data_IF_643218150563
#
_entry.id   IF_643218150563
#
_cell.length_a   1.000
_cell.length_b   1.000
_cell.length_c   1.000
_cell.angle_alpha   90.00
_cell.angle_beta   90.00
_cell.angle_gamma   90.00
#
_symmetry.space_group_name_H-M   'P 1'
#
loop_
_entity.id
_entity.type
_entity.pdbx_description
1 polymer ?
#
# COMPACT_ATOMS: atom_id res chain seq x y z
N UNK A 1 -2.09 -23.82 -14.06
CA UNK A 1 -1.80 -22.55 -13.67
C UNK A 1 -1.93 -21.26 -14.73
N UNK A 2 -3.21 -20.50 -13.73
CA UNK A 2 -3.62 -19.41 -14.73
C UNK A 2 -2.68 -18.17 -15.26
N UNK A 3 -2.82 -18.57 -17.05
CA UNK A 3 -1.97 -18.09 -17.96
C UNK A 3 -1.98 -16.98 -17.76
N UNK A 4 -0.99 -16.15 -18.56
CA UNK A 4 -1.20 -14.52 -18.36
C UNK A 4 -2.09 -14.38 -19.74
N UNK A 5 -2.34 -13.20 -19.41
CA UNK A 5 -3.33 -12.66 -20.63
C UNK A 5 -2.63 -12.37 -21.80
N UNK A 6 -1.49 -12.08 -21.95
CA UNK A 6 -0.65 -12.54 -23.09
C UNK A 6 1.28 -13.00 -22.95
N UNK A 7 1.45 -12.98 -23.60
CA UNK A 7 2.74 -13.37 -23.57
C UNK A 7 3.40 -12.11 -22.66
N UNK A 8 4.73 -12.29 -22.33
CA UNK A 8 5.92 -11.58 -21.42
C UNK A 8 5.71 -10.24 -21.98
N UNK A 9 5.86 -9.20 -21.81
CA UNK A 9 5.70 -7.33 -22.20
C UNK A 9 6.83 -7.89 -23.21
N UNK A 10 6.80 -7.75 -24.66
CA UNK A 10 8.11 -7.27 -24.99
C UNK A 10 8.28 -5.85 -25.50
N UNK A 11 9.05 -5.13 -24.18
CA UNK A 11 9.04 -3.90 -24.06
C UNK A 11 10.11 -3.52 -25.30
N UNK A 12 11.85 -4.48 -25.36
CA UNK A 12 12.49 -4.24 -26.55
C UNK A 12 12.59 -4.98 -27.55
N UNK A 13 12.89 -4.24 -28.86
CA UNK A 13 13.03 -5.11 -29.60
C UNK A 13 14.12 -4.19 -30.47
N UNK A 14 14.62 -5.74 -31.52
CA UNK A 14 15.73 -5.23 -32.95
C UNK A 14 15.19 -4.53 -33.62
N UNK A 15 15.44 -2.95 -34.38
CA UNK A 15 15.06 -2.68 -35.39
C UNK A 15 16.46 -2.54 -36.19
N UNK A 16 15.99 -3.04 -37.31
CA UNK A 16 17.00 -3.45 -38.61
C UNK A 16 16.96 -1.88 -39.34
N UNK A 17 18.34 -1.28 -39.59
CA UNK A 17 18.17 0.05 -40.61
C UNK A 17 18.40 -0.23 -41.92
N UNK A 18 18.73 -1.29 -42.27
CA UNK A 18 19.62 -1.50 -43.38
C UNK A 18 21.05 -1.22 -44.24
N UNK A 19 21.33 -0.69 -42.78
CA UNK A 19 22.79 -0.36 -42.79
C UNK A 19 23.73 -1.13 -42.08
N UNK A 20 25.15 -1.35 -42.35
CA UNK A 20 25.98 -2.16 -41.99
C UNK A 20 26.00 -2.58 -40.49
N UNK A 21 26.31 -3.04 -39.21
CA UNK A 21 26.22 -2.94 -37.93
C UNK A 21 25.74 -3.86 -37.55
N UNK A 22 25.33 -3.77 -36.06
CA UNK A 22 24.70 -4.93 -35.09
C UNK A 22 23.23 -3.83 -34.84
N UNK A 23 22.26 -4.78 -35.23
CA UNK A 23 20.93 -4.20 -35.28
C UNK A 23 20.92 -3.30 -34.12
N UNK A 24 20.14 -2.16 -33.94
CA UNK A 24 19.82 -1.38 -32.96
C UNK A 24 18.34 -2.11 -31.83
N UNK A 25 18.74 -1.64 -30.64
CA UNK A 25 17.71 -2.32 -29.61
C UNK A 25 16.96 -1.08 -29.52
N UNK A 26 15.39 -0.97 -29.05
CA UNK A 26 14.63 0.35 -29.13
C UNK A 26 14.10 -0.39 -27.75
N UNK A 27 14.13 0.63 -26.80
CA UNK A 27 13.16 0.22 -25.46
C UNK A 27 12.01 1.08 -25.31
N UNK A 28 10.82 0.78 -25.03
CA UNK A 28 9.98 1.34 -25.07
C UNK A 28 10.31 2.60 -23.85
N UNK A 29 9.48 3.91 -24.31
CA UNK A 29 10.10 5.06 -23.51
C UNK A 29 9.13 4.95 -22.17
N UNK A 30 7.95 5.14 -22.35
CA UNK A 30 6.82 4.99 -21.15
C UNK A 30 7.64 3.87 -19.83
N UNK A 31 7.82 2.47 -20.18
CA UNK A 31 8.83 1.27 -19.78
C UNK A 31 9.86 1.95 -19.09
N UNK A 32 10.76 2.46 -19.88
CA UNK A 32 11.85 2.94 -19.46
C UNK A 32 11.60 3.80 -18.51
N UNK A 33 10.91 4.86 -18.43
CA UNK A 33 10.72 5.66 -17.49
C UNK A 33 9.93 5.22 -16.10
N UNK A 34 9.47 4.35 -16.26
CA UNK A 34 9.15 3.92 -14.64
C UNK A 34 9.82 2.73 -14.42
N UNK A 35 11.05 2.39 -15.28
CA UNK A 35 11.66 0.89 -15.13
C UNK A 35 12.90 1.98 -14.46
N UNK A 36 13.23 3.04 -14.83
CA UNK A 36 14.31 4.18 -14.05
C UNK A 36 14.18 4.69 -12.67
N UNK A 37 13.12 4.24 -12.41
CA UNK A 37 12.39 4.91 -11.07
C UNK A 37 12.53 4.05 -9.87
N UNK A 38 12.57 2.31 -10.34
CA UNK A 38 12.68 1.74 -9.71
C UNK A 38 14.12 0.92 -9.36
N UNK A 39 15.13 0.71 -10.65
CA UNK A 39 15.97 0.45 -10.91
C UNK A 39 17.01 1.02 -11.62
N UNK A 40 17.90 1.14 -11.13
CA UNK A 40 19.52 1.64 -12.36
C UNK A 40 19.09 0.65 -13.52
N UNK A 41 20.41 1.28 -14.83
CA UNK A 41 20.50 0.34 -15.75
C UNK A 41 21.01 -0.90 -15.58
N UNK A 42 21.76 -1.25 -14.62
CA UNK A 42 22.24 -2.32 -14.02
C UNK A 42 21.15 -3.69 -14.10
N UNK A 43 20.43 -3.23 -13.38
CA UNK A 43 18.83 -3.46 -12.67
C UNK A 43 17.72 -3.79 -13.59
N UNK A 44 18.12 -3.29 -14.90
CA UNK A 44 17.02 -3.17 -15.89
C UNK A 44 17.10 -4.08 -16.81
N UNK A 45 18.65 -3.98 -17.16
CA UNK A 45 19.65 -4.74 -18.28
C UNK A 45 19.22 -6.72 -18.67
N UNK A 46 19.40 -7.01 -17.41
CA UNK A 46 18.88 -8.15 -17.54
C UNK A 46 17.20 -8.86 -17.66
N UNK A 47 16.68 -8.26 -17.65
CA UNK A 47 14.73 -8.36 -17.03
C UNK A 47 14.46 -8.14 -19.13
N UNK A 48 15.26 -7.68 -19.60
CA UNK A 48 15.04 -7.39 -21.17
C UNK A 48 15.88 -7.80 -21.77
N UNK A 49 16.58 -8.54 -21.66
CA UNK A 49 17.85 -9.34 -22.07
C UNK A 49 18.94 -8.21 -23.18
N UNK A 50 19.26 -7.21 -22.73
CA UNK A 50 20.34 -5.52 -23.10
C UNK A 50 21.50 -5.79 -22.42
N UNK A 51 22.72 -4.85 -22.65
CA UNK A 51 23.31 -4.44 -21.48
C UNK A 51 22.69 -3.29 -20.79
N UNK A 52 23.57 -2.71 -20.04
CA UNK A 52 23.31 -1.55 -18.79
C UNK A 52 23.83 -0.57 -19.91
N UNK A 53 25.06 -0.92 -20.54
CA UNK A 53 24.87 0.61 -21.87
C UNK A 53 23.45 0.55 -22.74
N UNK A 54 23.33 -0.17 -23.28
CA UNK A 54 22.08 -0.20 -24.25
C UNK A 54 20.75 0.35 -23.49
N UNK A 55 20.74 0.44 -22.41
CA UNK A 55 19.26 0.59 -21.65
C UNK A 55 20.17 2.05 -21.31
N UNK A 56 21.19 2.83 -20.80
CA UNK A 56 21.30 4.05 -20.32
C UNK A 56 21.60 4.97 -21.71
N UNK A 57 21.78 3.92 -22.92
CA UNK A 57 21.56 4.86 -24.33
C UNK A 57 19.98 5.12 -24.26
N UNK A 58 19.39 4.20 -24.53
CA UNK A 58 17.75 4.54 -24.98
C UNK A 58 17.34 5.34 -24.03
N UNK A 59 17.74 5.72 -22.90
CA UNK A 59 17.24 6.67 -21.22
C UNK A 59 17.94 8.26 -22.34
N UNK A 60 19.04 8.17 -22.20
CA UNK A 60 19.31 9.28 -23.30
C UNK A 60 18.98 9.76 -24.27
N UNK A 61 18.41 9.10 -25.54
CA UNK A 61 18.11 9.25 -26.39
C UNK A 61 16.43 9.83 -26.03
N UNK A 62 15.74 9.39 -25.37
CA UNK A 62 13.95 9.35 -24.56
C UNK A 62 14.00 10.63 -23.99
N UNK A 63 15.55 10.94 -23.58
CA UNK A 63 15.87 12.44 -22.68
C UNK A 63 15.59 11.86 -21.15
N UNK A 64 15.12 10.73 -20.85
CA UNK A 64 14.87 10.64 -19.24
C UNK A 64 15.92 11.20 -18.45
N UNK A 65 17.72 10.84 -19.18
CA UNK A 65 18.76 10.90 -18.54
C UNK A 65 19.79 12.28 -19.19
N UNK A 66 20.25 13.22 -18.14
CA UNK A 66 21.62 13.54 -19.10
C UNK A 66 22.44 13.32 -19.12
N UNK A 67 23.18 13.30 -20.14
CA UNK A 67 24.53 12.72 -20.86
C UNK A 67 25.39 13.03 -19.33
N UNK A 68 26.24 12.33 -18.94
CA UNK A 68 27.13 12.39 -18.10
C UNK A 68 28.61 12.85 -18.02
N UNK A 69 28.88 13.61 -17.45
CA UNK A 69 30.44 14.14 -17.22
C UNK A 69 31.77 12.73 -17.95
N UNK A 70 32.69 12.92 -18.55
CA UNK A 70 33.04 11.91 -18.61
C UNK A 70 33.77 10.70 -17.50
N UNK A 71 34.04 9.93 -17.14
CA UNK A 71 34.15 9.03 -15.96
C UNK A 71 35.22 9.41 -15.58
N UNK A 72 35.95 9.78 -16.56
CA UNK A 72 37.85 9.67 -16.10
C UNK A 72 37.50 11.30 -16.80
N UNK A 73 37.93 11.78 -15.72
CA UNK A 73 38.36 13.69 -15.68
C UNK A 73 40.12 13.64 -15.17
N UNK A 74 41.20 13.63 -15.82
CA UNK A 74 42.31 13.78 -16.06
C UNK A 74 42.59 15.08 -15.38
N UNK A 75 43.17 15.23 -13.94
CA UNK A 75 42.98 16.98 -13.70
C UNK A 75 44.92 16.91 -13.16
N UNK A 76 45.36 18.01 -13.91
CA UNK A 76 46.26 18.26 -13.66
C UNK A 76 47.01 19.23 -12.34
N UNK A 77 47.31 18.55 -11.19
CA UNK A 77 47.79 19.43 -9.77
C UNK A 77 49.08 20.62 -9.99
N UNK A 78 48.69 21.58 -9.42
CA UNK A 78 49.76 22.62 -9.29
C UNK A 78 51.32 22.61 -9.58
N UNK A 79 51.47 20.59 -8.77
CA UNK A 79 52.86 20.00 -8.99
C UNK A 79 53.20 19.63 -10.06
N UNK A 80 52.31 19.32 -10.84
CA UNK A 80 52.35 18.76 -12.38
C UNK A 80 51.99 17.54 -12.71
N UNK A 81 50.99 16.52 -11.15
CA UNK A 81 50.93 15.22 -11.17
C UNK A 81 49.45 14.92 -12.01
N UNK A 82 49.04 14.27 -12.77
CA UNK A 82 47.83 14.29 -13.23
C UNK A 82 47.34 12.91 -12.40
N UNK A 83 45.70 13.37 -11.65
CA UNK A 83 44.91 13.04 -10.87
C UNK A 83 43.71 12.70 -11.75
N UNK A 84 43.56 11.24 -11.76
CA UNK A 84 42.39 10.86 -12.40
C UNK A 84 41.16 10.81 -11.20
N UNK A 85 40.07 11.70 -11.49
CA UNK A 85 38.96 11.99 -10.98
C UNK A 85 37.79 11.10 -11.66
N UNK A 86 37.58 9.82 -10.77
CA UNK A 86 36.56 9.04 -11.27
C UNK A 86 34.74 9.58 -10.93
N UNK A 87 34.17 10.23 -11.60
CA UNK A 87 32.89 10.20 -12.02
C UNK A 87 31.73 8.93 -11.63
N UNK A 88 31.13 9.02 -10.52
CA UNK A 88 30.29 7.85 -10.41
C UNK A 88 29.34 7.81 -11.25
N UNK A 89 28.68 6.58 -11.59
CA UNK A 89 27.53 7.01 -12.40
C UNK A 89 26.24 6.26 -12.23
N UNK A 90 26.70 6.05 -10.62
CA UNK A 90 25.18 6.22 -10.04
C UNK A 90 23.90 6.88 -9.95
N UNK A 91 22.84 7.01 -10.03
CA UNK A 91 21.56 8.06 -10.15
C UNK A 91 22.29 8.74 -9.10
N UNK A 92 21.58 10.29 -9.47
CA UNK A 92 21.66 11.38 -8.32
C UNK A 92 20.94 11.01 -7.10
N UNK A 93 21.88 11.14 -5.87
CA UNK A 93 21.35 11.63 -4.72
C UNK A 93 20.76 12.68 -4.38
N UNK A 94 19.69 12.56 -3.75
CA UNK A 94 18.88 13.94 -3.31
C UNK A 94 19.73 14.98 -2.50
N UNK A 95 20.20 15.97 -2.70
CA UNK A 95 20.86 16.91 -2.32
C UNK A 95 20.19 17.80 -1.23
N UNK A 96 20.01 17.13 0.01
CA UNK A 96 19.18 17.36 1.21
C UNK A 96 20.77 17.04 2.47
N UNK A 97 20.54 18.51 3.13
CA UNK A 97 21.06 18.73 4.29
C UNK A 97 20.92 18.08 5.17
N UNK A 98 21.81 17.33 6.08
CA UNK A 98 21.58 16.32 7.27
C UNK A 98 20.48 16.94 8.40
N UNK A 99 20.33 18.39 8.64
CA UNK A 99 19.42 19.08 9.39
C UNK A 99 18.15 19.10 8.65
N UNK A 100 17.72 19.28 7.57
CA UNK A 100 16.65 19.09 6.75
C UNK A 100 16.29 17.23 6.59
N UNK A 101 17.20 16.75 6.52
CA UNK A 101 16.76 15.08 6.79
C UNK A 101 16.30 14.70 7.60
N UNK A 102 16.59 15.30 9.29
CA UNK A 102 16.90 15.14 10.25
C UNK A 102 15.45 15.65 10.58
N UNK A 103 14.47 16.82 9.95
CA UNK A 103 13.99 17.29 9.95
C UNK A 103 12.30 16.54 9.22
N UNK A 104 12.71 15.82 8.19
CA UNK A 104 11.88 15.13 7.43
C UNK A 104 11.58 13.54 8.32
N UNK A 105 12.80 13.31 8.95
CA UNK A 105 12.39 11.98 9.49
C UNK A 105 11.47 12.04 10.85
N UNK A 106 11.91 13.81 11.41
CA UNK A 106 11.20 14.09 12.75
C UNK A 106 9.54 13.99 12.09
N UNK A 107 9.52 14.94 11.19
CA UNK A 107 7.78 15.02 11.10
C UNK A 107 6.90 13.64 10.31
N UNK A 108 8.10 12.48 9.75
CA UNK A 108 7.69 11.10 9.54
C UNK A 108 7.44 10.52 10.59
N UNK A 109 7.74 10.91 11.63
CA UNK A 109 7.93 9.94 12.78
C UNK A 109 6.85 10.43 13.56
N UNK A 110 6.47 11.79 13.39
CA UNK A 110 5.31 12.41 14.12
C UNK A 110 4.25 11.86 14.04
N UNK A 111 4.21 11.37 12.21
CA UNK A 111 2.66 11.21 11.73
C UNK A 111 2.70 9.63 12.00
N UNK A 112 4.09 8.45 12.17
CA UNK A 112 4.13 6.85 11.93
C UNK A 112 5.28 6.96 13.19
N UNK A 113 4.39 6.81 14.43
CA UNK A 113 5.80 6.85 15.36
C UNK A 113 5.91 5.16 15.30
N UNK A 114 6.27 4.54 14.49
CA UNK A 114 6.52 3.03 14.77
C UNK A 114 7.29 2.54 13.07
N UNK A 115 7.23 3.78 12.37
CA UNK A 115 8.21 3.45 10.97
C UNK A 115 9.76 3.13 11.75
N UNK A 116 10.05 1.80 11.37
CA UNK A 116 11.36 1.48 10.99
C UNK A 116 12.32 2.01 10.00
N UNK A 117 13.56 2.50 10.14
CA UNK A 117 14.30 2.74 8.97
C UNK A 117 14.07 2.16 7.46
N UNK A 118 13.81 1.44 7.23
CA UNK A 118 13.08 0.59 6.21
C UNK A 118 11.50 1.46 5.65
N UNK A 119 11.05 1.32 6.33
CA UNK A 119 9.49 2.27 6.14
C UNK A 119 9.81 3.51 5.45
N UNK A 120 10.39 3.98 6.74
CA UNK A 120 10.96 5.89 6.24
C UNK A 120 11.44 6.11 5.35
N UNK A 121 12.97 5.05 4.78
CA UNK A 121 13.31 4.95 3.53
C UNK A 121 12.07 4.64 2.28
N UNK A 122 11.17 3.88 2.54
CA UNK A 122 9.87 3.50 1.78
C UNK A 122 9.08 5.02 1.52
N UNK A 123 8.81 5.59 2.52
CA UNK A 123 8.12 7.10 3.09
C UNK A 123 8.72 8.16 1.70
N UNK A 124 10.15 8.41 2.30
CA UNK A 124 11.38 9.24 1.72
C UNK A 124 11.61 9.03 0.26
N UNK A 125 10.94 7.90 -0.22
CA UNK A 125 11.51 7.48 -2.04
C UNK A 125 10.21 7.91 -2.44
N UNK A 126 8.95 7.32 -1.39
CA UNK A 126 7.97 7.54 -2.35
C UNK A 126 7.21 9.11 -2.87
N UNK A 127 7.98 10.09 -1.79
CA UNK A 127 8.27 11.49 -1.96
C UNK A 127 9.21 11.69 -2.93
N UNK A 128 10.04 11.41 -3.55
CA UNK A 128 10.78 11.22 -4.41
C UNK A 128 12.16 11.50 -3.85
N UNK A 129 12.47 11.22 -2.75
CA UNK A 129 13.63 11.40 -2.13
C UNK A 129 14.47 10.25 -2.63
N UNK A 130 16.00 10.13 -3.37
CA UNK A 130 17.36 9.45 -3.49
C UNK A 130 18.11 9.54 -2.10
N UNK A 131 17.73 9.05 -0.72
CA UNK A 131 18.73 9.14 0.44
C UNK A 131 19.47 7.84 0.29
N UNK A 132 20.96 7.42 0.09
CA UNK A 132 21.51 6.82 0.92
C UNK A 132 20.91 6.43 2.59
N UNK A 133 21.48 4.44 2.70
CA UNK A 133 20.91 4.08 3.67
C UNK A 133 20.91 4.59 4.72
N UNK A 134 22.56 4.73 4.56
CA UNK A 134 23.77 5.32 5.97
C UNK A 134 23.00 6.59 6.27
N UNK A 135 22.83 7.68 5.79
CA UNK A 135 22.49 8.38 6.11
C UNK A 135 21.38 8.57 6.59
N UNK A 136 19.96 7.80 6.23
CA UNK A 136 18.84 7.53 7.01
C UNK A 136 19.32 7.05 8.29
N UNK A 137 20.42 5.91 8.79
CA UNK A 137 20.25 5.61 9.53
C UNK A 137 20.95 6.46 10.24
N UNK A 138 21.77 7.22 10.04
CA UNK A 138 22.61 8.53 11.22
C UNK A 138 21.32 9.64 11.57
N UNK A 139 20.40 10.26 10.17
CA UNK A 139 19.37 10.69 10.59
C UNK A 139 18.49 10.22 12.21
N UNK A 140 17.82 8.79 11.97
CA UNK A 140 17.39 7.92 12.80
C UNK A 140 17.54 8.40 13.79
N UNK A 141 19.03 7.78 13.78
CA UNK A 141 20.16 7.93 15.69
C UNK A 141 19.74 9.29 15.99
N UNK A 142 19.80 10.21 15.31
CA UNK A 142 19.73 11.46 15.92
C UNK A 142 18.74 12.09 16.34
N UNK A 143 17.49 11.64 15.73
CA UNK A 143 16.32 11.72 15.97
C UNK A 143 15.08 10.98 16.73
N UNK A 144 15.60 9.99 16.60
CA UNK A 144 14.75 8.73 17.64
C UNK A 144 15.65 8.29 18.40
N UNK A 145 17.13 8.29 18.26
CA UNK A 145 17.78 7.32 19.83
C UNK A 145 18.15 5.96 18.91
N UNK A 146 18.82 5.30 19.59
CA UNK A 146 19.26 4.15 19.37
C UNK A 146 18.02 3.10 19.47
N UNK A 147 17.81 2.35 18.08
CA UNK A 147 16.90 1.26 18.47
C UNK A 147 17.01 0.32 19.65
N UNK A 148 15.70 -0.54 20.25
CA UNK A 148 15.59 -0.68 21.36
C UNK A 148 16.10 -1.92 20.71
N UNK A 149 17.18 -2.84 21.00
CA UNK A 149 17.86 -4.27 20.61
C UNK A 149 16.36 -5.17 20.48
N UNK A 150 16.39 -5.27 18.98
CA UNK A 150 14.80 -6.18 18.72
C UNK A 150 15.66 -7.07 18.36
N UNK A 151 15.73 -8.71 19.28
CA UNK A 151 16.46 -10.17 19.35
C UNK A 151 15.87 -10.15 17.69
N UNK A 152 16.71 -10.78 17.23
CA UNK A 152 16.96 -11.43 15.45
C UNK A 152 15.64 -12.51 15.32
N UNK A 153 14.22 -11.40 15.37
CA UNK A 153 12.80 -12.51 15.35
C UNK A 153 12.98 -13.21 13.87
N UNK A 154 13.62 -14.52 14.16
CA UNK A 154 13.51 -15.29 12.37
C UNK A 154 11.99 -15.48 12.30
N UNK A 155 11.65 -14.75 11.16
CA UNK A 155 10.38 -14.72 10.92
C UNK A 155 10.74 -16.10 9.60
N UNK A 156 9.98 -17.16 9.93
CA UNK A 156 10.23 -18.31 8.96
C UNK A 156 8.68 -18.25 7.59
N UNK A 157 9.38 -17.57 6.64
CA UNK A 157 8.80 -17.36 5.75
C UNK A 157 8.26 -18.74 4.40
N UNK A 158 7.18 -18.73 4.09
CA UNK A 158 6.52 -20.13 3.82
C UNK A 158 5.97 -20.26 2.74
N UNK A 159 5.58 -21.44 2.05
CA UNK A 159 5.30 -21.11 0.95
C UNK A 159 4.68 -20.95 -0.34
N UNK A 160 3.81 -20.07 0.26
CA UNK A 160 3.01 -19.26 -0.94
C UNK A 160 3.55 -19.02 -2.03
N UNK A 161 2.41 -19.25 -3.38
CA UNK A 161 2.94 -19.65 -4.71
C UNK A 161 1.74 -18.87 -5.58
N UNK A 162 1.58 -18.23 -5.98
CA UNK A 162 0.83 -17.86 -7.40
C UNK A 162 1.85 -17.66 -8.35
N UNK A 163 1.57 -18.04 -9.62
CA UNK A 163 1.71 -17.65 -11.25
C UNK A 163 2.63 -16.00 -11.51
N UNK A 164 1.86 -14.86 -10.68
CA UNK A 164 2.71 -13.81 -10.89
C UNK A 164 1.41 -12.99 -10.74
N UNK A 165 2.02 -11.25 -10.87
CA UNK A 165 1.08 -9.93 -10.28
C UNK A 165 0.21 -10.26 -11.21
N UNK A 166 -1.32 -9.65 -10.73
CA UNK A 166 -2.18 -9.84 -10.84
C UNK A 166 -3.33 -11.38 -10.82
N UNK A 167 -2.35 -12.43 -10.64
CA UNK A 167 -3.04 -13.25 -10.48
C UNK A 167 -3.74 -13.42 -9.64
N UNK A 168 -3.95 -13.31 -8.44
CA UNK A 168 -4.47 -13.07 -6.94
C UNK A 168 -4.45 -12.04 -6.17
N UNK A 169 -5.20 -11.32 -6.11
CA UNK A 169 -5.01 -10.50 -5.09
C UNK A 169 -6.10 -10.72 -3.98
N UNK A 170 -5.78 -10.37 -2.88
CA UNK A 170 -6.52 -10.56 -1.52
C UNK A 170 -7.28 -9.11 -0.81
N UNK A 171 -8.61 -9.43 -0.86
CA UNK A 171 -9.63 -8.52 -0.37
C UNK A 171 -10.23 -8.55 0.79
N UNK A 172 -10.12 -7.80 1.82
CA UNK A 172 -10.39 -7.92 3.17
C UNK A 172 -10.93 -6.40 3.87
N UNK A 173 -11.50 -6.97 4.74
CA UNK A 173 -11.92 -4.66 5.84
C UNK A 173 -11.39 -5.49 7.46
N UNK A 174 -10.86 -4.65 7.99
CA UNK A 174 -10.19 -4.58 9.04
C UNK A 174 -10.89 -3.79 10.49
N UNK A 175 -12.08 -4.33 11.13
CA UNK A 175 -12.80 -3.48 12.01
C UNK A 175 -11.87 -3.17 13.25
N UNK A 176 -11.10 -2.49 13.33
CA UNK A 176 -10.12 -1.96 14.46
C UNK A 176 -10.40 -0.98 14.96
N UNK A 177 -11.22 -0.41 14.35
CA UNK A 177 -11.90 0.92 14.70
C UNK A 177 -13.65 0.82 14.79
N UNK A 178 -14.09 -0.02 14.51
CA UNK A 178 -15.30 -0.33 14.42
C UNK A 178 -16.34 -0.05 15.64
N UNK A 179 -16.03 0.37 16.87
CA UNK A 179 -16.39 1.41 17.95
C UNK A 179 -16.48 2.25 17.44
N UNK A 180 -15.94 3.58 16.47
CA UNK A 180 -15.86 4.50 15.86
C UNK A 180 -17.09 4.57 14.77
N UNK A 181 -17.50 3.33 14.15
CA UNK A 181 -18.14 3.19 12.62
C UNK A 181 -17.04 3.67 11.95
N UNK A 182 -15.67 2.90 12.08
CA UNK A 182 -14.69 3.33 10.76
C UNK A 182 -14.19 1.87 10.55
N UNK A 183 -14.22 1.68 9.59
CA UNK A 183 -13.23 0.21 8.34
C UNK A 183 -12.69 0.93 7.90
N UNK A 184 -11.58 -0.43 7.42
CA UNK A 184 -10.46 0.18 6.50
C UNK A 184 -10.45 -1.59 6.22
N UNK A 185 -10.87 -0.84 4.32
CA UNK A 185 -10.81 -1.93 3.57
C UNK A 185 -9.75 -1.75 2.04
N UNK A 186 -9.09 -2.84 2.26
CA UNK A 186 -7.88 -3.30 1.27
C UNK A 186 -7.61 -4.49 0.30
N UNK A 187 -6.80 -4.11 -0.62
CA UNK A 187 -6.40 -4.93 -1.72
C UNK A 187 -5.25 -4.94 -1.78
N UNK A 188 -4.53 -6.16 -1.96
CA UNK A 188 -2.93 -6.55 -1.75
C UNK A 188 -2.88 -8.02 -2.70
N UNK A 189 -1.94 -7.25 -4.27
CA UNK A 189 -1.80 -8.36 -4.73
C UNK A 189 -0.62 -9.86 -3.93
N UNK A 190 -1.10 -10.82 -4.23
CA UNK A 190 -0.76 -12.01 -3.89
C UNK A 190 0.94 -12.61 -4.36
N UNK A 191 1.36 -12.19 -5.72
CA UNK A 191 2.32 -12.05 -5.55
C UNK A 191 3.68 -11.65 -5.22
N UNK A 192 3.13 -10.27 -5.28
CA UNK A 192 4.29 -8.81 -5.13
C UNK A 192 3.80 -8.39 -3.90
N UNK A 193 3.50 -8.45 -3.04
CA UNK A 193 2.76 -7.87 -1.95
C UNK A 193 2.92 -6.53 -2.19
N UNK A 194 2.05 -5.67 -3.56
CA UNK A 194 2.23 -4.69 -3.65
C UNK A 194 0.22 -3.92 -3.21
N UNK A 195 0.24 -3.22 -2.36
CA UNK A 195 -0.89 -2.61 -1.97
C UNK A 195 -1.77 -1.97 -3.05
N UNK A 196 -2.88 -2.75 -3.75
CA UNK A 196 -3.43 -2.03 -4.54
C UNK A 196 -4.40 -1.29 -4.54
N UNK A 197 -5.18 -1.24 -3.92
CA UNK A 197 -5.46 -0.17 -3.01
C UNK A 197 -6.08 -0.20 -1.46
N UNK A 198 -6.18 0.72 -0.83
CA UNK A 198 -6.48 1.19 0.94
C UNK A 198 -7.52 1.74 1.08
N UNK A 199 -8.46 1.69 1.54
CA UNK A 199 -9.29 2.82 1.47
C UNK A 199 -10.34 2.60 3.09
N UNK A 200 -10.28 4.30 3.93
CA UNK A 200 -11.55 4.48 4.96
C UNK A 200 -12.13 4.52 4.72
N UNK A 201 -13.21 3.64 5.27
CA UNK A 201 -14.87 3.77 5.22
C UNK A 201 -15.58 4.34 6.55
N UNK A 202 -16.35 5.06 6.52
CA UNK A 202 -17.99 4.99 7.39
C UNK A 202 -18.51 3.80 7.85
N UNK A 203 -18.67 2.99 6.91
CA UNK A 203 -19.31 1.68 6.48
C UNK A 203 -18.97 0.54 6.23
N UNK A 204 -19.56 -0.54 6.36
CA UNK A 204 -19.38 -1.79 5.47
C UNK A 204 -19.89 -2.28 4.43
N UNK A 205 -20.55 -1.33 4.00
CA UNK A 205 -21.39 -1.43 2.88
C UNK A 205 -20.54 -2.28 1.63
N UNK A 206 -21.26 -3.38 0.58
CA UNK A 206 -20.62 -3.93 -0.26
C UNK A 206 -20.39 -3.15 -1.34
N UNK A 207 -21.23 -2.05 -1.83
CA UNK A 207 -20.70 -0.62 -2.97
C UNK A 207 -19.65 -0.07 -2.76
N UNK A 208 -19.60 0.02 -1.13
CA UNK A 208 -18.18 0.57 -0.81
C UNK A 208 -16.54 0.00 -1.25
N UNK A 209 -16.84 -1.05 -1.20
CA UNK A 209 -15.94 -2.03 -1.23
C UNK A 209 -15.80 -2.30 -2.53
N UNK A 210 -16.89 -2.78 -3.11
CA UNK A 210 -17.02 -2.58 -5.38
C UNK A 210 -15.99 -1.44 -5.97
N UNK A 211 -16.66 0.06 -5.20
CA UNK A 211 -15.97 1.09 -5.58
C UNK A 211 -14.17 1.37 -5.78
N UNK A 212 -13.99 0.72 -3.80
CA UNK A 212 -12.41 0.64 -4.11
C UNK A 212 -11.51 -0.47 -5.37
N UNK A 213 -12.41 -1.32 -5.59
CA UNK A 213 -12.40 -2.26 -6.79
C UNK A 213 -12.12 -1.57 -7.89
N UNK A 214 -13.15 -0.93 -8.23
CA UNK A 214 -13.51 -0.07 -9.61
C UNK A 214 -12.24 0.91 -9.67
N UNK A 215 -11.75 1.22 -8.28
CA UNK A 215 -10.65 2.32 -8.60
C UNK A 215 -9.09 1.37 -8.83
N UNK A 216 -9.02 0.79 -8.20
CA UNK A 216 -8.38 -0.63 -8.36
C UNK A 216 -7.82 -0.54 -9.85
N UNK A 217 -9.11 -0.99 -10.46
CA UNK A 217 -9.17 -1.52 -11.84
C UNK A 217 -8.33 -0.64 -12.57
N UNK A 218 -9.01 0.49 -12.41
CA UNK A 218 -8.62 1.75 -13.16
C UNK A 218 -7.24 1.89 -13.25
N UNK A 219 -6.44 1.73 -12.51
CA UNK A 219 -5.35 2.02 -12.30
C UNK A 219 -4.20 1.11 -12.73
N UNK A 220 -5.02 -0.58 -12.39
CA UNK A 220 -3.73 -1.65 -12.53
C UNK A 220 -4.69 -2.64 -13.19
N UNK A 221 -5.68 -2.47 -14.13
CA UNK A 221 -6.49 -3.39 -14.31
C UNK A 221 -7.47 -4.37 -13.55
N UNK A 222 -8.07 -5.56 -14.24
CA UNK A 222 -8.53 -6.11 -13.27
C UNK A 222 -7.67 -7.70 -12.72
N UNK A 223 -7.75 -7.65 -11.41
CA UNK A 223 -7.03 -8.87 -10.97
C UNK A 223 -7.71 -10.33 -12.03
N UNK A 224 -7.07 -11.48 -12.30
CA UNK A 224 -7.27 -12.36 -12.86
C UNK A 224 -8.45 -13.36 -11.70
N UNK A 225 -8.27 -13.27 -10.54
CA UNK A 225 -9.07 -13.93 -9.03
C UNK A 225 -9.08 -12.99 -7.70
N UNK A 226 -9.73 -12.90 -7.69
CA UNK A 226 -9.84 -12.40 -6.36
C UNK A 226 -10.39 -13.25 -5.33
N UNK A 227 -9.96 -12.65 -3.82
CA UNK A 227 -9.93 -13.84 -2.80
C UNK A 227 -10.49 -13.38 -1.41
N UNK A 228 -11.87 -13.17 -0.93
CA UNK A 228 -12.37 -12.63 -0.02
C UNK A 228 -12.94 -13.37 1.01
N UNK A 229 -13.30 -13.20 2.16
CA UNK A 229 -14.01 -13.81 2.81
C UNK A 229 -15.71 -13.67 2.93
N UNK A 230 -16.23 -14.75 3.44
CA UNK A 230 -17.57 -14.93 3.22
C UNK A 230 -18.58 -13.81 3.67
N UNK A 231 -17.83 -12.43 4.34
CA UNK A 231 -18.85 -11.04 4.15
C UNK A 231 -19.34 -10.67 3.34
N UNK A 232 -20.64 -10.17 3.84
CA UNK A 232 -21.84 -9.58 3.15
C UNK A 232 -21.04 -8.30 2.16
N UNK A 233 -20.74 -7.82 2.63
CA UNK A 233 -19.56 -6.57 2.07
C UNK A 233 -18.67 -7.11 0.69
N UNK A 234 -18.81 -8.50 0.26
CA UNK A 234 -17.67 -8.71 -0.44
C UNK A 234 -18.58 -9.24 -1.74
N UNK A 235 -19.82 -9.46 -1.22
CA UNK A 235 -20.96 -9.99 -2.58
C UNK A 235 -21.01 -9.01 -4.12
N UNK A 236 -21.13 -7.48 -3.58
CA UNK A 236 -21.06 -6.89 -4.98
C UNK A 236 -19.58 -7.16 -5.51
N UNK A 237 -18.58 -7.17 -4.88
CA UNK A 237 -17.23 -7.44 -5.99
C UNK A 237 -17.44 -8.73 -6.44
N UNK A 238 -18.05 -9.64 -5.84
CA UNK A 238 -18.46 -11.06 -6.38
C UNK A 238 -18.51 -10.96 -7.46
N UNK A 239 -20.28 -10.78 -7.38
CA UNK A 239 -20.77 -10.37 -8.51
C UNK A 239 -20.11 -9.52 -9.53
N UNK A 240 -20.09 -8.56 -9.62
CA UNK A 240 -18.86 -7.83 -10.73
C UNK A 240 -17.81 -8.86 -11.66
N UNK A 241 -16.90 -9.77 -10.25
CA UNK A 241 -16.00 -10.48 -10.96
C UNK A 241 -16.48 -11.21 -11.89
N UNK A 242 -17.47 -11.96 -11.22
CA UNK A 242 -18.43 -12.83 -12.39
C UNK A 242 -18.84 -12.56 -13.58
N UNK A 243 -19.43 -11.18 -13.26
CA UNK A 243 -19.99 -10.63 -14.66
C UNK A 243 -18.83 -10.16 -15.58
N UNK A 244 -17.80 -9.69 -15.42
CA UNK A 244 -16.77 -9.28 -16.28
C UNK A 244 -15.80 -11.03 -16.39
N UNK A 245 -15.56 -11.67 -15.62
CA UNK A 245 -14.42 -13.55 -15.80
C UNK A 245 -15.22 -13.98 -16.52
N UNK A 246 -16.77 -13.98 -16.42
CA UNK A 246 -17.43 -15.10 -16.94
C UNK A 246 -17.76 -16.04 -15.97
N UNK A 247 -19.15 -16.83 -16.19
CA UNK A 247 -20.03 -17.08 -14.73
C UNK A 247 -19.11 -18.60 -14.33
N UNK A 248 -18.79 -18.90 -13.38
CA UNK A 248 -18.38 -20.37 -12.67
C UNK A 248 -17.20 -20.53 -12.94
N UNK A 249 -16.39 -19.35 -13.55
CA UNK A 249 -14.79 -19.25 -13.59
C UNK A 249 -14.38 -19.55 -12.59
N UNK A 250 -14.70 -19.16 -11.12
CA UNK A 250 -13.96 -18.68 -9.81
C UNK A 250 -13.33 -17.75 -9.69
N UNK A 251 -14.09 -16.26 -10.32
CA UNK A 251 -13.00 -15.16 -10.06
C UNK A 251 -13.13 -14.38 -8.91
N UNK A 252 -14.08 -15.13 -8.26
CA UNK A 252 -13.95 -14.50 -6.76
C UNK A 252 -13.80 -15.77 -6.36
N UNK A 253 -12.70 -16.29 -5.27
CA UNK A 253 -12.60 -17.32 -4.76
C UNK A 253 -13.10 -17.20 -3.18
N UNK A 254 -14.21 -17.52 -2.79
CA UNK A 254 -14.58 -17.17 -1.20
C UNK A 254 -13.63 -18.15 -0.29
N UNK A 255 -12.83 -17.71 0.62
CA UNK A 255 -11.91 -18.29 1.43
C UNK A 255 -12.71 -18.02 3.25
N UNK A 256 -12.10 -18.80 3.46
CA UNK A 256 -12.32 -18.09 5.19
C UNK A 256 -11.25 -16.97 5.69
N UNK A 257 -11.41 -16.48 6.54
CA UNK A 257 -9.96 -15.25 6.55
C UNK A 257 -8.92 -15.63 6.72
N UNK A 258 -8.99 -16.85 7.41
CA UNK A 258 -7.15 -17.25 7.55
C UNK A 258 -6.49 -17.56 6.78
N UNK A 259 -7.66 -18.10 5.19
CA UNK A 259 -6.56 -18.71 3.85
C UNK A 259 -6.71 -17.20 3.11
N UNK A 260 -6.67 -15.97 3.32
CA UNK A 260 -6.80 -15.32 3.51
C UNK A 260 -5.25 -14.28 3.64
N UNK A 261 -4.24 -15.41 3.85
CA UNK A 261 -3.29 -15.16 4.89
C UNK A 261 -2.04 -13.94 4.20
N UNK A 262 -2.27 -13.35 3.09
CA UNK A 262 -1.49 -12.22 2.54
C UNK A 262 -2.07 -11.09 2.96
N UNK A 263 -2.96 -10.38 3.14
CA UNK A 263 -3.88 -9.17 3.34
C UNK A 263 -3.73 -9.13 4.70
N UNK A 264 -4.33 -10.84 5.40
CA UNK A 264 -3.85 -10.83 7.27
C UNK A 264 -2.29 -10.49 8.37
N UNK A 265 -1.77 -11.23 7.30
CA UNK A 265 -0.34 -10.60 7.19
C UNK A 265 -0.11 -8.70 7.42
N UNK A 266 -0.68 -8.39 6.69
CA UNK A 266 -0.59 -7.01 6.07
C UNK A 266 -1.29 -6.23 7.05
N UNK A 267 -2.52 -6.14 7.53
CA UNK A 267 -3.39 -6.15 8.75
C UNK A 267 -2.20 -5.65 9.52
N UNK A 268 -1.61 -6.79 10.64
CA UNK A 268 -0.59 -6.92 11.61
C UNK A 268 0.37 -4.98 11.41
N UNK A 269 1.21 -4.82 9.60
CA UNK A 269 1.99 -4.02 9.55
C UNK A 269 0.38 -2.96 9.58
N UNK A 270 -0.27 -2.56 9.45
CA UNK A 270 -1.16 -1.11 8.97
C UNK A 270 -1.70 -1.21 10.17
N UNK A 271 -1.78 -1.72 11.26
CA UNK A 271 -2.05 -1.50 12.74
C UNK A 271 -1.01 -1.05 12.99
N UNK A 272 0.23 -1.85 13.42
CA UNK A 272 1.24 -1.26 13.61
C UNK A 272 1.77 0.55 12.99
N UNK A 273 1.94 0.19 11.98
CA UNK A 273 1.75 1.75 11.07
C UNK A 273 1.07 2.82 11.98
N UNK A 274 -0.10 2.83 11.56
CA UNK A 274 -0.94 4.08 12.00
C UNK A 274 -1.97 3.59 12.52
N UNK A 275 -2.79 2.67 12.73
CA UNK A 275 -4.07 1.85 13.30
C UNK A 275 -4.16 2.26 14.44
N UNK A 276 -2.47 1.68 15.07
CA UNK A 276 -2.83 1.46 16.72
C UNK A 276 -3.09 3.19 17.33
N UNK A 277 -1.97 4.09 16.48
CA UNK A 277 -1.79 5.66 17.21
C UNK A 277 -3.58 6.17 16.84
N UNK A 278 -4.19 5.65 16.03
CA UNK A 278 -5.91 6.46 15.96
C UNK A 278 -6.35 5.79 17.06
N UNK A 279 -6.62 4.27 17.29
CA UNK A 279 -7.24 3.65 18.47
C UNK A 279 -6.57 4.18 19.58
N UNK A 280 -5.43 4.20 20.34
CA UNK A 280 -4.99 4.98 21.44
C UNK A 280 -5.45 6.46 21.06
N UNK A 281 -5.99 7.11 20.39
CA UNK A 281 -5.98 8.79 20.20
C UNK A 281 -7.98 8.46 20.57
N UNK A 282 -8.24 7.89 19.88
CA UNK A 282 -9.58 7.67 20.09
C UNK A 282 -10.62 7.28 21.56
N UNK A 283 -9.69 6.21 22.42
CA UNK A 283 -9.99 6.03 24.14
C UNK A 283 -9.52 6.93 24.71
N UNK A 284 -8.10 7.44 23.97
CA UNK A 284 -8.21 9.04 25.25
C UNK A 284 -8.91 10.01 24.79
N UNK A 285 -9.76 10.44 23.64
CA UNK A 285 -10.83 11.07 23.56
C UNK A 285 -12.33 10.68 24.60
N UNK A 286 -12.60 9.57 24.56
CA UNK A 286 -13.51 8.78 25.09
C UNK A 286 -12.92 8.89 26.79
N UNK A 287 -12.06 8.32 27.06
CA UNK A 287 -11.46 8.54 29.03
C UNK A 287 -11.54 9.88 29.60
N UNK A 288 -11.05 10.92 28.11
CA UNK A 288 -10.54 12.13 29.02
C UNK A 288 -10.98 13.40 28.36
N UNK A 289 -11.90 13.15 27.39
CA UNK A 289 -12.31 14.57 26.34
C UNK A 289 -13.99 14.42 25.62
N UNK A 290 -14.67 13.93 26.62
CA UNK A 290 -15.93 13.73 26.27
C UNK A 290 -16.33 12.86 25.50
N UNK A 291 -16.02 12.18 24.02
CA UNK A 291 -16.64 11.47 23.47
C UNK A 291 -17.17 10.15 23.84
N UNK A 292 -18.48 10.40 23.57
CA UNK A 292 -19.59 8.92 23.77
C UNK A 292 -19.56 8.07 22.34
N UNK A 293 -19.13 7.36 22.27
CA UNK A 293 -19.38 6.40 20.99
C UNK A 293 -20.62 5.63 21.04
N UNK A 294 -21.43 5.95 21.61
CA UNK A 294 -22.80 5.52 21.51
C UNK A 294 -23.82 6.75 21.22
N UNK A 295 -23.19 7.88 21.26
CA UNK A 295 -23.78 9.08 21.01
C UNK A 295 -23.85 9.34 19.30
N UNK A 296 -24.93 9.27 18.60
CA UNK A 296 -24.69 9.41 17.33
C UNK A 296 -24.08 11.01 16.47
N UNK A 297 -24.29 11.76 17.23
CA UNK A 297 -23.96 12.98 16.60
C UNK A 297 -22.20 12.97 17.00
N UNK A 298 -21.87 12.41 18.09
CA UNK A 298 -20.30 12.62 18.63
C UNK A 298 -19.17 11.55 17.39
N UNK A 299 -20.17 10.74 16.41
CA UNK A 299 -19.44 9.98 15.90
C UNK A 299 -19.73 10.08 14.60
N UNK A 300 -20.81 11.20 14.04
CA UNK A 300 -20.63 12.01 13.06
C UNK A 300 -19.88 13.29 13.02
N UNK A 301 -19.50 13.60 14.19
CA UNK A 301 -18.14 15.08 14.41
C UNK A 301 -16.88 14.47 14.51
N UNK A 302 -16.98 13.16 14.75
CA UNK A 302 -15.38 12.63 14.62
C UNK A 302 -15.06 12.10 13.60
N UNK A 303 -16.18 11.68 12.74
CA UNK A 303 -16.37 11.41 11.36
C UNK A 303 -15.69 12.62 10.68
N UNK A 304 -16.15 13.76 10.71
CA UNK A 304 -16.11 14.98 10.08
C UNK A 304 -14.96 15.49 10.06
N UNK A 305 -14.45 15.15 11.51
CA UNK A 305 -13.44 16.10 11.74
C UNK A 305 -11.90 14.96 11.14
N UNK A 306 -12.40 14.13 11.43
CA UNK A 306 -10.79 12.75 11.32
C UNK A 306 -11.37 11.96 10.18
N UNK A 307 -12.27 11.08 9.35
CA UNK A 307 -11.88 10.53 8.51
C UNK A 307 -11.24 10.29 7.28
N UNK A 308 -11.07 11.70 6.64
CA UNK A 308 -10.35 12.46 5.60
C UNK A 308 -8.96 12.20 6.05
N UNK A 309 -8.50 12.67 7.40
CA UNK A 309 -7.26 12.31 8.05
C UNK A 309 -6.54 10.97 8.07
N UNK A 310 -7.75 10.08 8.87
CA UNK A 310 -6.82 8.88 8.84
C UNK A 310 -7.01 8.14 7.01
N UNK A 311 -7.83 8.49 6.29
CA UNK A 311 -7.57 7.84 5.03
C UNK A 311 -6.28 8.07 4.66
N UNK A 312 -5.87 9.49 4.96
CA UNK A 312 -4.35 10.28 4.49
C UNK A 312 -3.51 9.55 4.52
N UNK A 313 -3.53 9.07 5.89
CA UNK A 313 -2.25 8.36 6.58
C UNK A 313 -2.28 7.01 6.00
N UNK A 314 -3.79 6.08 5.81
CA UNK A 314 -3.89 5.07 5.00
C UNK A 314 -3.37 4.85 3.32
N UNK A 315 -3.37 6.26 2.88
CA UNK A 315 -2.65 6.38 1.81
C UNK A 315 -1.30 6.19 1.75
N UNK A 316 -0.58 7.68 2.21
CA UNK A 316 0.41 7.62 2.31
C UNK A 316 1.78 6.26 2.85
N UNK A 317 1.02 5.63 3.98
CA UNK A 317 0.98 4.61 4.52
C UNK A 317 1.14 3.87 3.49
N UNK A 318 0.48 3.22 3.05
CA UNK A 318 0.68 2.20 1.17
C UNK A 318 1.48 2.48 0.45
N UNK A 319 1.60 3.86 0.23
CA UNK A 319 2.94 4.38 -0.76
C UNK A 319 4.21 4.12 -0.16
N UNK A 320 4.54 4.38 0.94
CA UNK A 320 5.40 4.32 1.58
C UNK A 320 5.98 2.42 1.81
N UNK A 321 4.61 1.08 1.83
CA UNK A 321 4.79 0.02 1.78
C UNK A 321 5.11 -0.36 0.16
N UNK A 322 4.51 0.07 -0.76
CA UNK A 322 4.63 -0.49 -2.31
C UNK A 322 5.97 0.08 -2.51
N UNK A 323 7.07 1.04 -1.79
CA UNK A 323 8.02 1.35 -1.79
C UNK A 323 9.69 1.05 -0.66
N UNK A 324 8.93 0.77 -0.14
CA UNK A 324 10.02 -0.14 1.02
C UNK A 324 10.45 -1.56 0.39
N UNK A 325 11.71 -1.82 0.77
CA UNK A 325 12.06 -2.98 0.74
C UNK A 325 12.40 -4.14 1.42
N UNK A 326 11.73 -5.46 0.80
CA UNK A 326 11.19 -6.66 1.50
C UNK A 326 12.03 -7.35 1.86
N UNK A 327 12.32 -8.10 2.61
CA UNK A 327 13.50 -9.17 2.77
C UNK A 327 13.77 -10.91 2.69
N UNK A 328 12.73 -11.24 1.48
CA UNK A 328 12.25 -12.27 1.38
C UNK A 328 13.71 -13.06 1.15
N UNK A 329 13.38 -14.47 2.58
CA UNK A 329 14.73 -15.53 2.22
C UNK A 329 14.97 -15.67 1.31
N UNK A 330 16.56 -15.70 1.20
CA UNK A 330 17.37 -16.29 -0.15
C UNK A 330 16.96 -15.69 -1.25
N UNK A 331 16.63 -14.50 -1.38
CA UNK A 331 16.10 -13.65 -2.23
C UNK A 331 16.65 -12.16 -2.54
N UNK A 332 16.88 -10.99 -3.34
CA UNK A 332 17.39 -9.69 -3.50
C UNK A 332 16.01 -8.91 -2.60
N UNK A 333 16.70 -8.43 -1.80
CA UNK A 333 15.63 -7.18 -1.27
C UNK A 333 15.02 -6.32 -2.05
N UNK A 334 13.86 -5.99 -2.69
CA UNK A 334 13.33 -5.92 -3.66
C UNK A 334 12.10 -4.83 -2.91
N UNK A 335 11.29 -4.09 -3.34
CA UNK A 335 9.89 -3.31 -3.13
C UNK A 335 8.85 -3.75 -3.81
N UNK A 336 7.79 -4.08 -3.09
CA UNK A 336 6.42 -4.42 -3.56
C UNK A 336 6.04 -4.04 -4.79
N UNK A 337 6.42 -2.60 -5.44
CA UNK A 337 6.41 -1.80 -6.58
C UNK A 337 7.21 -2.74 -7.73
N UNK A 338 8.57 -3.07 -7.44
CA UNK A 338 9.58 -3.58 -7.86
C UNK A 338 9.46 -4.99 -8.63
N UNK A 339 8.89 -5.82 -7.32
CA UNK A 339 8.11 -7.05 -7.79
C UNK A 339 6.56 -7.06 -8.42
N UNK A 340 5.90 -6.17 -8.64
CA UNK A 340 5.17 -5.88 -9.00
C UNK A 340 5.32 -5.87 -10.65
N UNK A 341 5.93 -4.70 -11.06
CA UNK A 341 6.24 -4.02 -12.34
C UNK A 341 7.03 -4.96 -12.58
N UNK A 342 8.19 -5.30 -12.29
CA UNK A 342 9.11 -6.49 -13.17
C UNK A 342 8.62 -7.80 -12.76
N UNK A 343 7.19 -8.00 -12.43
CA UNK A 343 6.96 -9.98 -12.26
C UNK A 343 5.96 -9.47 -13.13
N UNK A 344 5.03 -8.48 -13.63
CA UNK A 344 4.76 -8.26 -14.63
C UNK A 344 5.36 -8.74 -16.52
N UNK A 345 6.59 -8.16 -16.57
CA UNK A 345 7.06 -8.29 -17.77
C UNK A 345 7.76 -9.93 -17.10
N UNK A 346 7.94 -10.66 -16.65
CA UNK A 346 8.79 -11.94 -16.42
C UNK A 346 7.62 -13.15 -16.98
N UNK A 347 6.50 -12.90 -15.82
CA UNK A 347 5.26 -13.88 -15.86
C UNK A 347 4.05 -13.63 -16.38
N UNK A 348 4.33 -12.45 -17.93
CA UNK A 348 3.43 -12.02 -18.58
C UNK A 348 1.89 -11.21 -17.87
N UNK A 349 1.47 -10.43 -18.07
CA UNK A 349 0.61 -9.17 -17.89
C UNK A 349 -0.29 -10.14 -17.21
N UNK A 350 -1.33 -9.54 -16.48
CA UNK A 350 -2.70 -10.49 -15.97
C UNK A 350 -3.32 -9.23 -15.59
N UNK A 351 -4.59 -9.32 -15.81
CA UNK A 351 -5.60 -8.00 -16.09
C UNK A 351 -5.50 -7.01 -16.18
N UNK A 352 -5.17 -6.86 -17.50
CA UNK A 352 -5.38 -6.22 -18.89
C UNK A 352 -6.05 -6.76 -20.02
N UNK A 353 -6.67 -7.93 -19.84
CA UNK A 353 -7.32 -8.29 -21.44
C UNK A 353 -8.39 -7.53 -21.88
N UNK A 354 -9.21 -6.84 -21.02
CA UNK A 354 -9.66 -5.70 -21.61
C UNK A 354 -9.04 -4.61 -22.78
N UNK A 355 -7.51 -4.63 -22.64
CA UNK A 355 -7.00 -4.33 -23.98
C UNK A 355 -6.55 -5.20 -24.65
N UNK A 356 -6.34 -6.68 -24.38
CA UNK A 356 -5.85 -7.50 -25.38
C UNK A 356 -6.61 -8.73 -25.07
N UNK A 357 -6.87 -8.79 -26.63
CA UNK A 357 -7.93 -9.95 -26.98
C UNK A 357 -7.61 -11.20 -27.32
N UNK A 358 -7.07 -12.02 -25.87
CA UNK A 358 -6.82 -13.13 -25.96
C UNK A 358 -7.55 -13.56 -24.08
N UNK A 359 -8.26 -14.53 -24.47
CA UNK A 359 -8.79 -15.22 -23.16
C UNK A 359 -8.43 -16.76 -23.51
N UNK A 360 -7.34 -17.49 -22.93
CA UNK A 360 -7.59 -19.46 -23.10
C UNK A 360 -7.62 -19.49 -21.60
N UNK A 361 -8.99 -19.90 -21.46
CA UNK A 361 -9.47 -20.45 -19.91
C UNK A 361 -8.70 -21.44 -19.45
N UNK A 362 -8.75 -22.05 -18.10
CA UNK A 362 -8.07 -23.39 -17.57
C UNK A 362 -8.75 -23.97 -16.68
N UNK A 363 -8.93 -25.17 -16.61
CA UNK A 363 -9.83 -25.68 -15.38
C UNK A 363 -8.10 -25.83 -14.26
N UNK A 364 -8.76 -25.45 -13.08
CA UNK A 364 -8.52 -25.49 -11.66
C UNK A 364 -8.38 -26.73 -10.87
N UNK A 365 -7.82 -27.72 -10.74
CA UNK A 365 -7.93 -29.11 -10.56
C UNK A 365 -8.46 -28.33 -8.63
N UNK A 366 -8.20 -27.49 -7.51
CA UNK A 366 -8.98 -26.98 -6.47
C UNK A 366 -8.83 -25.61 -6.31
N UNK A 367 -10.24 -24.79 -6.48
CA UNK A 367 -9.71 -23.54 -6.27
C UNK A 367 -10.28 -22.80 -5.11
N UNK A 368 -10.78 -24.06 -4.15
CA UNK A 368 -10.60 -23.45 -2.80
C UNK A 368 -8.88 -23.61 -1.96
N UNK A 369 -7.85 -24.69 -2.73
CA UNK A 369 -6.68 -24.31 -2.28
C UNK A 369 -5.98 -23.10 -2.79
N UNK A 370 -6.18 -22.93 -3.77
CA UNK A 370 -5.42 -21.53 -4.97
C UNK A 370 -4.77 -20.83 -3.88
N UNK A 371 -3.79 -20.39 -4.05
CA UNK A 371 -2.78 -19.58 -3.26
C UNK A 371 -2.87 -19.31 -1.73
N UNK A 372 -3.36 -20.52 -1.42
CA UNK A 372 -3.50 -20.69 0.42
C UNK A 372 -2.47 -21.09 0.91
N UNK A 373 -1.43 -20.10 2.62
CA UNK A 373 -0.43 -20.09 2.67
C UNK A 373 -0.80 -21.35 4.16
N UNK A 374 -0.55 -22.14 4.27
CA UNK A 374 -1.15 -23.60 5.04
C UNK A 374 -0.68 -23.39 6.27
N UNK A 375 0.80 -22.95 5.87
CA UNK A 375 1.46 -22.82 7.58
C UNK A 375 1.42 -21.70 7.94
N UNK A 376 1.18 -20.61 7.73
CA UNK A 376 1.11 -19.39 7.91
C UNK A 376 -0.31 -19.01 8.93
N UNK A 377 -1.78 -20.87 8.51
CA UNK A 377 -2.34 -19.93 9.50
C UNK A 377 -2.06 -20.90 11.29
N UNK A 378 -1.16 -21.44 10.77
CA UNK A 378 -0.66 -21.64 12.37
C UNK A 378 0.13 -21.36 13.70
N UNK A 379 0.38 -19.99 12.80
CA UNK A 379 0.94 -18.88 13.23
C UNK A 379 0.94 -18.04 14.59
N UNK A 380 0.47 -18.43 16.17
CA UNK A 380 -0.19 -18.20 16.90
C UNK A 380 -0.68 -16.72 16.80
N UNK A 381 0.32 -15.91 16.67
CA UNK A 381 0.35 -13.91 16.74
C UNK A 381 -0.50 -13.63 15.93
N UNK A 382 -0.33 -14.14 14.34
CA UNK A 382 -1.37 -13.93 13.61
C UNK A 382 -2.54 -13.95 13.57
N UNK A 383 -3.42 -15.06 14.16
CA UNK A 383 -4.21 -15.96 14.72
C UNK A 383 -4.93 -14.73 16.01
N UNK A 384 -3.77 -14.23 16.63
CA UNK A 384 -4.39 -13.77 17.77
C UNK A 384 -4.72 -12.03 17.42
N UNK A 385 -4.04 -11.68 16.54
CA UNK A 385 -4.16 -10.56 16.04
C UNK A 385 -5.26 -10.48 15.09
N UNK A 386 -5.85 -11.47 14.28
CA UNK A 386 -7.00 -10.88 13.27
C UNK A 386 -8.30 -11.39 14.43
N UNK A 387 -7.87 -12.46 15.50
CA UNK A 387 -9.25 -12.72 16.33
C UNK A 387 -9.64 -10.62 17.14
N UNK A 388 -8.41 -10.73 17.31
CA UNK A 388 -8.49 -9.26 18.23
C UNK A 388 -9.49 -7.88 17.27
N UNK A 389 -9.24 -8.00 15.79
CA UNK A 389 -9.94 -6.93 15.36
C UNK A 389 -10.81 -7.28 13.93
N UNK A 390 -11.24 -8.65 14.02
CA UNK A 390 -12.32 -9.07 13.63
C UNK A 390 -13.12 -10.05 14.27
N UNK A 391 -13.58 -9.38 15.72
CA UNK A 391 -14.57 -9.80 16.88
C UNK A 391 -15.99 -11.08 16.36
N UNK A 392 -16.64 -10.48 14.71
CA UNK A 392 -17.32 -12.07 14.32
C UNK A 392 -16.82 -13.12 14.14
N UNK A 393 -15.32 -13.18 13.42
CA UNK A 393 -14.73 -14.47 13.63
C UNK A 393 -14.78 -15.32 14.89
N UNK A 394 -14.98 -14.14 16.57
CA UNK A 394 -14.48 -15.62 17.36
C UNK A 394 -15.84 -15.93 17.68
N UNK A 395 -17.54 -15.25 16.77
CA UNK A 395 -18.75 -15.94 17.35
C UNK A 395 -18.93 -17.14 16.69
N UNK A 396 -18.46 -17.16 15.04
CA UNK A 396 -18.74 -17.99 14.17
C UNK A 396 -17.63 -19.30 15.12
N UNK A 397 -17.88 -20.32 15.72
CA UNK A 397 -17.88 -21.69 16.41
C UNK A 397 -17.27 -22.99 15.44
N UNK A 398 -16.78 -22.65 14.45
CA UNK A 398 -16.32 -23.54 13.43
C UNK A 398 -14.84 -23.98 13.51
N UNK A 399 -14.58 -25.30 13.61
CA UNK A 399 -13.08 -25.69 13.86
C UNK A 399 -11.90 -25.35 12.28
N UNK A 400 -11.29 -24.30 12.85
CA UNK A 400 -10.65 -23.25 11.91
C UNK A 400 -9.77 -24.30 10.97
N UNK A 401 -9.58 -25.45 10.58
CA UNK A 401 -8.81 -26.17 10.00
C UNK A 401 -9.45 -26.90 8.99
N UNK A 402 -10.54 -27.45 9.47
CA UNK A 402 -11.69 -28.27 8.49
C UNK A 402 -11.82 -27.98 7.20
N UNK A 403 -11.43 -28.54 6.13
CA UNK A 403 -11.40 -28.11 4.89
C UNK A 403 -13.35 -27.96 4.09
N UNK A 404 -13.64 -27.05 3.43
CA UNK A 404 -14.93 -26.98 3.01
C UNK A 404 -15.76 -27.01 3.37
N UNK A 405 -16.49 -26.45 4.45
CA UNK A 405 -17.61 -25.87 5.08
C UNK A 405 -18.08 -24.43 4.27
N UNK A 406 -18.52 -24.32 2.94
CA UNK A 406 -18.91 -22.82 2.96
C UNK A 406 -20.44 -23.02 3.87
N UNK A 407 -19.95 -21.47 4.71
CA UNK A 407 -20.79 -21.33 5.75
C UNK A 407 -22.47 -21.11 5.01
N UNK A 408 -23.76 -22.12 5.74
CA UNK A 408 -24.53 -21.82 5.84
C UNK A 408 -25.11 -20.73 5.38
N UNK A 409 -24.46 -19.16 6.95
CA UNK A 409 -24.69 -17.98 6.12
C UNK A 409 -23.77 -17.03 6.08
N UNK A 410 -23.61 -16.10 5.55
CA UNK A 410 -22.66 -15.14 4.96
C UNK A 410 -22.49 -14.13 6.54
N UNK A 411 -21.42 -13.51 7.07
CA UNK A 411 -21.33 -12.73 7.78
C UNK A 411 -21.51 -11.55 7.63
N UNK A 412 -22.45 -10.71 8.13
CA UNK A 412 -22.59 -9.57 8.53
C UNK A 412 -22.08 -8.60 9.78
N UNK A 413 -21.78 -7.74 9.27
CA UNK A 413 -21.26 -6.58 10.10
C UNK A 413 -21.87 -5.08 9.80
N UNK A 414 -23.12 -4.94 10.87
CA UNK A 414 -23.39 -3.46 10.51
C UNK A 414 -22.73 -2.37 11.11
N UNK A 415 -22.43 -1.99 9.93
CA UNK A 415 -21.83 -0.40 10.18
C UNK A 415 -22.65 0.57 8.72
N UNK A 416 -23.56 1.50 9.67
CA UNK A 416 -23.96 2.46 8.81
C UNK A 416 -23.23 4.16 9.78
N UNK A 417 -22.83 5.03 8.70
CA UNK A 417 -22.69 6.46 9.18
C UNK A 417 -23.65 6.85 10.17
N UNK A 418 -23.35 7.49 11.26
CA UNK A 418 -24.77 8.29 11.41
C UNK A 418 -25.14 9.94 10.67
N UNK A 419 -26.08 10.24 10.78
CA UNK A 419 -27.22 11.34 10.00
C UNK A 419 -26.10 12.81 10.31
N UNK A 420 -25.88 13.80 9.96
CA UNK A 420 -25.59 15.33 10.02
C UNK A 420 -26.43 15.56 11.28
N UNK A 421 -25.77 15.81 12.60
CA UNK A 421 -27.12 16.70 13.55
C UNK A 421 -27.72 18.63 12.96
N UNK A 422 -26.70 18.85 11.92
CA UNK A 422 -26.94 20.00 12.13
C UNK A 422 -27.50 20.35 10.16
N UNK A 423 -28.24 21.43 10.60
CA UNK A 423 -28.43 22.11 9.64
C UNK A 423 -27.33 22.50 8.57
N UNK A 424 -27.86 22.79 7.11
CA UNK A 424 -26.28 23.35 6.28
C UNK A 424 -25.95 24.71 7.42
N UNK A 425 -26.53 26.10 7.42
CA UNK A 425 -26.63 26.68 8.06
C UNK A 425 -25.36 26.34 8.98
N UNK A 426 -26.04 25.71 10.22
CA UNK A 426 -25.60 25.46 10.84
C UNK A 426 -23.58 24.55 11.41
N UNK A 427 -23.65 23.74 10.24
CA UNK A 427 -22.72 23.00 9.36
C UNK A 427 -21.55 24.49 9.29
N UNK A 428 -21.98 25.17 8.41
CA UNK A 428 -20.96 26.14 8.09
C UNK A 428 -20.34 27.12 8.81
N UNK A 429 -20.88 27.47 10.07
CA UNK A 429 -21.01 27.83 11.14
C UNK A 429 -19.84 27.40 12.28
N UNK A 430 -20.26 25.75 12.41
CA UNK A 430 -19.45 24.94 12.84
C UNK A 430 -18.00 25.11 11.89
N UNK A 431 -17.95 24.73 10.96
CA UNK A 431 -16.67 24.94 10.01
C UNK A 431 -15.88 26.06 10.26
N UNK A 432 -16.32 27.43 9.88
CA UNK A 432 -16.18 28.63 10.34
C UNK A 432 -15.47 28.94 11.20
N UNK A 433 -15.84 29.17 12.34
CA UNK A 433 -15.08 28.91 14.04
C UNK A 433 -14.32 27.95 14.21
N UNK A 434 -14.14 26.81 13.69
CA UNK A 434 -13.39 25.84 14.10
C UNK A 434 -11.96 26.10 12.70
N UNK A 435 -12.17 26.51 12.17
CA UNK A 435 -11.03 27.05 10.99
C UNK A 435 -10.73 28.21 11.56
N UNK A 436 -11.30 29.04 12.22
CA UNK A 436 -10.89 30.51 12.89
C UNK A 436 -9.80 29.62 14.12
N UNK A 437 -10.14 29.08 14.77
CA UNK A 437 -9.70 29.30 15.98
C UNK A 437 -8.96 27.40 16.46
N UNK A 438 -8.38 26.28 15.66
CA UNK A 438 -7.42 25.60 15.61
C UNK A 438 -6.96 25.23 14.32
N UNK A 439 -5.49 24.76 14.21
CA UNK A 439 -5.11 24.30 12.97
C UNK A 439 -5.65 22.95 12.31
N UNK A 440 -6.54 22.75 11.78
CA UNK A 440 -7.13 21.45 11.18
C UNK A 440 -6.17 20.97 10.49
N UNK A 441 -4.80 21.25 10.27
CA UNK A 441 -3.78 20.63 9.09
C UNK A 441 -3.23 20.07 9.78
N UNK A 442 -3.17 20.15 11.05
CA UNK A 442 -1.87 19.42 11.44
C UNK A 442 -1.94 18.15 11.76
N UNK A 443 -0.88 17.38 11.70
CA UNK A 443 -0.87 16.15 11.61
C UNK A 443 -0.61 15.18 13.32
N UNK A 444 -0.56 16.18 14.31
CA UNK A 444 0.28 16.42 15.50
C UNK A 444 -1.38 15.77 16.37
N UNK A 445 -0.94 14.72 16.89
CA UNK A 445 -2.44 14.24 18.06
C UNK A 445 -2.69 14.60 19.09
N UNK A 446 -1.64 15.66 19.69
CA UNK A 446 -2.04 16.96 21.07
C UNK A 446 -2.94 17.79 20.06
N UNK A 447 -2.91 18.03 19.03
CA UNK A 447 -3.28 19.47 18.06
C UNK A 447 -4.59 18.89 18.04
N UNK A 448 -4.74 17.11 17.31
CA UNK A 448 -5.85 17.13 16.83
C UNK A 448 -7.19 16.92 18.52
N UNK A 449 -6.48 16.86 19.30
CA UNK A 449 -7.26 16.84 20.67
C UNK A 449 -7.70 18.27 21.25
N UNK A 450 -7.02 18.64 20.79
CA UNK A 450 -7.88 20.61 20.81
C UNK A 450 -8.77 20.78 19.64
N UNK A 451 -8.45 20.53 18.69
CA UNK A 451 -9.75 20.01 17.25
C UNK A 451 -11.00 19.64 17.74
N UNK A 452 -10.50 18.22 18.09
CA UNK A 452 -11.69 17.45 19.02
C UNK A 452 -12.58 18.43 20.08
N UNK A 453 -11.97 19.01 20.90
CA UNK A 453 -12.71 19.93 21.92
C UNK A 453 -13.09 20.89 21.90
N UNK A 454 -12.70 21.94 20.87
CA UNK A 454 -13.08 22.91 20.51
C UNK A 454 -14.59 22.91 19.63
N UNK A 455 -14.40 21.84 18.52
CA UNK A 455 -15.23 21.11 17.97
C UNK A 455 -16.51 21.12 18.61
N UNK A 456 -16.23 19.97 19.74
CA UNK A 456 -17.52 19.17 20.52
C UNK A 456 -18.43 20.58 21.21
N UNK A 457 -17.19 22.20 21.97
CA UNK A 457 -17.69 22.73 22.61
C UNK A 457 -18.79 23.84 21.40
N UNK A 458 -17.86 23.59 20.60
CA UNK A 458 -19.07 24.54 19.37
C UNK A 458 -20.40 23.98 18.92
N UNK A 459 -20.12 22.74 18.77
CA UNK A 459 -21.33 21.62 18.49
C UNK A 459 -22.02 21.83 19.39
N UNK A 460 -21.97 21.61 20.80
CA UNK A 460 -22.67 22.06 22.15
C UNK A 460 -23.56 23.06 21.69
N UNK A 461 -23.11 24.52 21.76
CA UNK A 461 -23.26 26.00 21.48
C UNK A 461 -24.30 25.99 20.71
N UNK A 462 -23.91 25.41 19.24
CA UNK A 462 -24.90 25.19 18.56
C UNK A 462 -26.40 24.80 18.86
N UNK A 463 -26.29 23.66 19.15
CA UNK A 463 -27.73 22.74 19.99
C UNK A 463 -28.58 23.44 20.82
N UNK A 464 -27.59 24.24 21.45
CA UNK A 464 -28.25 25.00 22.76
C UNK A 464 -28.72 26.29 22.44
N UNK A 465 -28.22 26.53 20.85
CA UNK A 465 -28.97 28.11 20.55
C UNK A 465 -28.26 29.60 20.91
N UNK A 466 -26.99 29.35 21.76
CA UNK A 466 -26.21 30.51 21.99
C UNK A 466 -25.51 30.66 21.23
N UNK A 467 -25.22 30.03 19.89
CA UNK A 467 -25.00 30.76 18.57
C UNK A 467 -25.56 30.59 17.10
N UNK A 468 -26.10 32.11 16.46
CA UNK A 468 -27.33 32.12 15.89
C UNK A 468 -26.40 32.37 14.30
#
# INVERSE_FOLDING_TARGET
>A
MDPPDAAPLTVAHRVRTGRRGRPRVEIDPQFLSAALDLRGPTGIAPEIGVSARTVRRAALRAGLVQPGAPVFQSRTNEQGQVEVVHTSTAPPVSVISDADLDQLVASTLEVFPQFGRRMIRGHLKSQGYRIPRDRITASYLRVHGAPAIFGDRQISRKKYRVPGPMSLAHLDGQHGLIRYKIVIHCIIDGYSRFVLGIRVHNNNRGASVLRLLLDVIALHGCPSRLRGDHGVENIEVAVYMEEVKGPGRGSFIWGRSVHNTRIERLWYDVTHGFGKKWKVFFLDLETNHGLNPTRPGHIWLLHHLFLASINRDAQDWAEAWNSHQLTVRRQRERSPRDLFMFGMLREGPRGISSFLAVEEEEEIEDINEYGIDWEANEEPELIAHLLENNPTQRANNTDPFASSSTPANLSEVLCEPPGCPFTPRQLQLLDEQLNASVDLFSRNMNVRRLVWARALQIAQNIQEGVIH
#
